data_IF_089494343584
#
_entry.id   IF_089494343584
#
_cell.length_a   1.000
_cell.length_b   1.000
_cell.length_c   1.000
_cell.angle_alpha   90.00
_cell.angle_beta   90.00
_cell.angle_gamma   90.00
#
_symmetry.space_group_name_H-M   'P 1'
#
loop_
_entity.id
_entity.type
_entity.pdbx_description
1 polymer ?
#
# COMPACT_ATOMS: atom_id res chain seq x y z
N UNK A 1 -6.33 -2.58 10.61
CA UNK A 1 -6.46 -3.48 12.01
C UNK A 1 -7.70 -3.62 12.41
N UNK A 2 -8.20 -4.56 12.83
CA UNK A 2 -9.80 -4.69 13.47
C UNK A 2 -9.71 -5.38 14.66
N UNK A 3 -10.48 -5.37 15.89
CA UNK A 3 -10.99 -6.00 16.87
C UNK A 3 -11.94 -6.81 16.95
N UNK A 4 -11.50 -7.89 17.96
CA UNK A 4 -12.35 -8.82 18.33
C UNK A 4 -13.09 -8.42 19.95
N UNK A 5 -14.77 -8.37 19.44
CA UNK A 5 -15.02 -8.00 20.90
C UNK A 5 -16.26 -9.42 21.59
N UNK A 6 -15.20 -9.73 22.28
CA UNK A 6 -15.28 -11.02 23.02
C UNK A 6 -16.59 -11.03 24.51
N UNK A 7 -17.27 -11.93 24.67
CA UNK A 7 -18.25 -12.05 26.11
C UNK A 7 -17.69 -12.00 27.06
N UNK A 8 -18.47 -11.38 28.17
CA UNK A 8 -18.27 -11.18 29.51
C UNK A 8 -17.23 -12.69 29.98
N UNK A 9 -16.31 -12.01 30.84
CA UNK A 9 -15.21 -13.59 31.47
C UNK A 9 -16.18 -14.41 31.84
N UNK A 10 -17.12 -14.05 32.85
CA UNK A 10 -18.21 -14.81 33.39
C UNK A 10 -18.66 -15.81 32.34
N UNK A 11 -18.60 -15.66 31.28
CA UNK A 11 -19.52 -16.35 30.13
C UNK A 11 -18.92 -17.06 29.14
N UNK A 12 -17.74 -16.76 29.40
CA UNK A 12 -16.86 -17.67 28.68
C UNK A 12 -16.70 -19.35 29.27
N UNK A 13 -16.55 -20.03 28.51
CA UNK A 13 -16.11 -21.82 28.70
C UNK A 13 -14.55 -21.98 28.19
N UNK A 14 -14.39 -20.17 27.11
CA UNK A 14 -12.57 -20.69 26.58
C UNK A 14 -12.03 -19.12 27.33
N UNK A 15 -10.94 -19.19 27.44
CA UNK A 15 -9.69 -17.98 27.79
C UNK A 15 -9.55 -17.27 26.33
N UNK A 16 -9.18 -15.97 26.83
CA UNK A 16 -9.07 -14.78 25.72
C UNK A 16 -7.88 -15.55 24.96
N UNK A 17 -6.45 -16.19 25.33
CA UNK A 17 -5.12 -17.21 25.11
C UNK A 17 -6.22 -18.08 24.31
N UNK A 18 -6.75 -19.03 24.69
CA UNK A 18 -7.34 -20.05 23.95
C UNK A 18 -8.12 -19.85 23.06
N UNK A 19 -8.93 -18.82 22.66
CA UNK A 19 -9.28 -18.35 21.82
C UNK A 19 -8.80 -17.37 20.21
N UNK A 20 -7.49 -16.38 21.20
CA UNK A 20 -6.81 -15.96 19.96
C UNK A 20 -6.09 -17.37 19.46
N UNK A 21 -5.53 -18.15 20.00
CA UNK A 21 -5.04 -19.53 19.18
C UNK A 21 -6.10 -20.17 17.99
N UNK A 22 -7.12 -20.20 18.47
CA UNK A 22 -8.26 -20.86 17.86
C UNK A 22 -8.42 -19.70 16.54
N UNK A 23 -8.21 -18.67 16.63
CA UNK A 23 -8.43 -17.74 15.85
C UNK A 23 -7.87 -17.81 14.51
N UNK A 24 -6.31 -17.76 14.98
CA UNK A 24 -5.14 -17.79 14.74
C UNK A 24 -4.97 -18.46 13.35
N UNK A 25 -5.51 -20.43 14.42
CA UNK A 25 -5.07 -21.05 13.45
C UNK A 25 -6.48 -21.04 11.62
N UNK A 26 -7.60 -20.33 12.76
CA UNK A 26 -8.19 -20.05 11.03
C UNK A 26 -7.74 -19.11 9.98
N UNK A 27 -7.86 -18.06 10.81
CA UNK A 27 -7.11 -17.50 10.35
C UNK A 27 -5.58 -17.77 9.01
N UNK A 28 -5.22 -18.87 9.00
CA UNK A 28 -3.87 -19.64 8.79
C UNK A 28 -4.18 -19.71 7.43
N UNK A 29 -5.64 -20.16 7.48
CA UNK A 29 -6.29 -21.12 6.38
C UNK A 29 -6.56 -20.20 4.83
N UNK A 30 -6.67 -18.39 5.41
CA UNK A 30 -7.65 -17.52 4.54
C UNK A 30 -6.58 -17.63 3.39
N UNK A 31 -6.23 -17.57 2.00
CA UNK A 31 -5.87 -17.50 0.74
C UNK A 31 -5.90 -16.16 0.90
N UNK A 32 -4.73 -15.22 0.74
CA UNK A 32 -4.19 -14.31 0.19
C UNK A 32 -4.75 -12.71 1.43
N UNK A 33 -4.60 -13.43 2.61
CA UNK A 33 -4.39 -12.66 3.70
C UNK A 33 -3.40 -13.45 4.74
N UNK A 34 -2.78 -12.19 4.97
CA UNK A 34 -1.83 -12.70 6.38
C UNK A 34 -2.80 -11.89 7.73
N UNK A 35 -3.26 -12.49 8.30
CA UNK A 35 -3.99 -12.04 9.65
C UNK A 35 -3.10 -12.51 11.29
N UNK A 36 -2.56 -11.37 11.90
CA UNK A 36 -2.36 -11.57 12.98
C UNK A 36 -2.86 -11.56 14.43
N UNK A 37 -3.36 -12.51 15.22
CA UNK A 37 -4.06 -12.22 16.34
C UNK A 37 -2.88 -11.92 17.45
N UNK A 38 -3.26 -10.79 18.20
CA UNK A 38 -2.40 -10.86 19.74
C UNK A 38 -4.03 -9.81 20.46
N UNK A 39 -3.59 -10.25 21.77
CA UNK A 39 -3.85 -9.50 22.78
C UNK A 39 -3.35 -8.33 22.71
N UNK A 40 -4.03 -7.25 23.45
CA UNK A 40 -3.97 -5.78 23.65
C UNK A 40 -3.09 -6.12 25.37
N UNK A 41 -2.05 -5.27 25.46
CA UNK A 41 -1.94 -5.32 26.95
C UNK A 41 -2.65 -4.96 27.87
N UNK A 42 -2.72 -5.44 29.13
CA UNK A 42 -3.19 -4.99 30.29
C UNK A 42 -2.83 -3.89 30.57
N UNK A 43 -1.55 -3.18 30.11
CA UNK A 43 -1.14 -1.93 30.75
C UNK A 43 -1.01 -1.04 29.49
N UNK A 44 -1.87 0.35 29.24
CA UNK A 44 -1.28 1.25 28.58
C UNK A 44 0.27 1.29 28.12
N UNK A 45 0.78 1.02 27.39
CA UNK A 45 2.18 0.99 26.67
C UNK A 45 2.68 0.93 25.52
N UNK A 46 3.53 0.65 24.95
CA UNK A 46 3.71 0.71 23.20
C UNK A 46 2.95 -0.33 22.56
N UNK A 47 2.45 0.06 22.00
CA UNK A 47 1.57 -0.94 20.86
C UNK A 47 2.44 -1.54 19.22
N UNK A 48 2.80 -2.13 19.41
CA UNK A 48 3.45 -2.72 17.96
C UNK A 48 4.29 -4.33 17.69
N UNK A 49 5.17 -4.73 17.06
CA UNK A 49 5.95 -5.97 17.21
C UNK A 49 6.92 -5.09 18.08
N UNK A 50 7.79 -5.85 18.79
CA UNK A 50 8.71 -5.61 19.93
C UNK A 50 9.76 -5.16 19.59
N UNK A 51 10.47 -6.02 18.14
CA UNK A 51 11.90 -5.81 17.72
C UNK A 51 11.11 -5.61 16.27
N UNK A 52 11.88 -4.30 15.22
CA UNK A 52 11.91 -4.22 13.98
C UNK A 52 13.40 -3.96 13.59
N UNK A 53 13.52 -4.33 12.40
CA UNK A 53 14.88 -4.15 11.48
C UNK A 53 15.04 -3.83 10.11
N UNK A 54 15.54 -2.62 10.27
CA UNK A 54 15.82 -2.12 8.87
C UNK A 54 17.05 -2.47 8.23
N UNK A 55 16.74 -2.85 7.31
CA UNK A 55 17.84 -3.63 5.80
C UNK A 55 18.43 -2.62 5.06
N UNK A 56 19.48 -1.97 4.76
CA UNK A 56 19.55 -1.02 3.17
C UNK A 56 20.50 -1.27 2.66
N UNK A 57 20.73 -1.00 1.02
CA UNK A 57 21.76 -0.96 0.59
C UNK A 57 22.08 0.31 -0.38
N UNK A 58 22.93 0.29 -1.14
CA UNK A 58 23.51 1.04 -2.40
C UNK A 58 22.94 0.43 -3.71
N UNK A 59 22.84 -1.05 -3.89
CA UNK A 59 22.77 -2.34 -4.77
C UNK A 59 21.11 -1.68 -5.19
N UNK A 60 20.68 -2.55 -6.48
CA UNK A 60 18.91 -2.35 -6.90
C UNK A 60 18.40 -3.04 -5.94
N UNK A 61 17.14 -2.57 -5.75
CA UNK A 61 16.19 -3.06 -4.57
C UNK A 61 16.17 -4.61 -5.22
N UNK A 62 15.93 -5.17 -6.22
CA UNK A 62 16.30 -6.64 -6.43
C UNK A 62 17.27 -7.20 -5.18
N UNK A 63 18.26 -7.12 -4.90
CA UNK A 63 19.33 -7.80 -4.62
C UNK A 63 18.96 -7.96 -2.79
N UNK A 64 18.42 -6.63 -2.59
CA UNK A 64 17.89 -6.42 -1.27
C UNK A 64 16.67 -7.49 -0.81
N UNK A 65 16.11 -7.64 -1.99
CA UNK A 65 14.77 -8.70 -1.72
C UNK A 65 15.44 -9.95 -1.54
N UNK A 66 16.57 -10.12 -2.28
CA UNK A 66 16.85 -11.84 -1.98
C UNK A 66 17.50 -11.82 -0.59
N UNK A 67 18.34 -10.69 -0.28
CA UNK A 67 18.81 -11.19 1.22
C UNK A 67 17.42 -11.01 2.42
N UNK A 68 16.75 -9.79 2.24
CA UNK A 68 16.00 -9.86 3.15
C UNK A 68 14.58 -11.20 3.23
N UNK A 69 14.65 -11.77 2.37
CA UNK A 69 14.65 -13.39 2.15
C UNK A 69 14.77 -14.26 3.13
N UNK A 70 15.80 -14.29 3.03
CA UNK A 70 17.10 -15.11 3.33
C UNK A 70 16.91 -14.86 4.85
N UNK A 71 17.18 -14.04 5.41
CA UNK A 71 16.48 -13.41 6.62
C UNK A 71 15.45 -13.90 7.29
N UNK A 72 14.39 -13.43 6.43
CA UNK A 72 13.04 -13.46 6.43
C UNK A 72 13.17 -15.28 7.20
N UNK A 73 13.64 -16.12 6.26
CA UNK A 73 13.80 -17.69 6.31
C UNK A 73 14.50 -18.07 7.62
N UNK A 74 15.27 -17.58 8.11
CA UNK A 74 16.26 -17.88 9.09
C UNK A 74 15.66 -17.58 10.28
N UNK A 75 15.09 -16.93 10.51
CA UNK A 75 14.11 -16.06 11.52
C UNK A 75 13.06 -16.94 11.72
N UNK A 76 11.92 -17.33 10.64
CA UNK A 76 11.33 -18.24 10.77
C UNK A 76 11.69 -19.67 11.11
N UNK A 77 12.59 -19.89 10.35
CA UNK A 77 13.20 -21.31 11.18
C UNK A 77 13.77 -21.55 12.42
N UNK A 78 14.01 -20.82 12.64
CA UNK A 78 14.74 -20.32 14.31
C UNK A 78 13.63 -20.79 15.40
N UNK A 79 12.23 -20.64 15.06
CA UNK A 79 11.19 -21.06 16.37
C UNK A 79 11.27 -19.72 17.12
N UNK A 80 11.95 -18.58 17.35
CA UNK A 80 12.48 -18.11 18.07
C UNK A 80 11.03 -16.61 18.26
N UNK A 81 10.55 -16.62 16.82
CA UNK A 81 9.84 -15.38 16.87
C UNK A 81 8.30 -15.81 16.14
N UNK A 82 7.30 -15.63 17.16
CA UNK A 82 5.94 -16.36 16.61
C UNK A 82 5.45 -15.71 15.36
N UNK A 83 6.41 -14.25 15.05
CA UNK A 83 5.35 -13.69 13.59
C UNK A 83 6.95 -13.09 12.72
N UNK A 84 6.87 -13.39 11.81
CA UNK A 84 7.92 -12.58 10.62
C UNK A 84 7.98 -12.39 9.18
N UNK A 85 7.63 -10.46 9.09
CA UNK A 85 6.77 -10.17 7.96
C UNK A 85 8.01 -9.19 7.54
N UNK A 86 7.60 -8.64 6.31
CA UNK A 86 8.29 -7.54 5.14
C UNK A 86 7.22 -6.74 4.65
N UNK A 87 7.91 -5.35 4.47
CA UNK A 87 7.12 -4.59 4.44
C UNK A 87 7.42 -4.29 2.49
N UNK A 88 8.08 -4.60 2.43
CA UNK A 88 8.87 -4.80 0.90
C UNK A 88 7.91 -4.72 -0.41
N UNK A 89 7.62 -4.53 -1.18
CA UNK A 89 6.76 -4.79 -1.57
C UNK A 89 7.16 -4.42 -3.26
N UNK A 90 7.35 -5.57 -4.18
CA UNK A 90 8.73 -5.33 -5.01
C UNK A 90 7.85 -5.09 -6.84
N UNK A 91 6.46 -6.29 -6.29
CA UNK A 91 5.60 -6.36 -7.32
C UNK A 91 4.31 -6.10 -7.24
N UNK A 92 4.29 -4.63 -6.95
CA UNK A 92 3.08 -3.94 -7.12
C UNK A 92 3.06 -3.65 -8.04
N UNK A 93 1.67 -3.43 -9.00
CA UNK A 93 1.76 -3.04 -10.43
C UNK A 93 2.14 -1.59 -10.03
N UNK A 94 2.57 -0.92 -11.17
CA UNK A 94 2.91 0.40 -11.51
C UNK A 94 2.64 0.99 -12.86
N UNK A 95 2.02 1.99 -12.92
CA UNK A 95 2.01 2.58 -14.49
C UNK A 95 2.88 3.31 -14.57
N UNK A 96 4.01 3.33 -15.64
CA UNK A 96 5.08 4.58 -15.48
C UNK A 96 4.66 5.40 -16.64
N UNK A 97 4.74 6.73 -16.80
CA UNK A 97 4.17 8.15 -17.34
C UNK A 97 5.50 8.75 -17.73
N UNK A 98 6.04 8.09 -19.12
CA UNK A 98 7.33 8.88 -19.56
C UNK A 98 7.01 10.15 -20.36
N UNK A 99 6.81 11.68 -19.78
CA UNK A 99 6.67 13.02 -20.90
C UNK A 99 7.89 12.76 -21.94
N UNK A 100 7.65 12.86 -22.84
CA UNK A 100 8.93 13.34 -23.88
C UNK A 100 9.06 15.45 -23.95
N UNK A 101 9.84 15.43 -23.64
CA UNK A 101 9.65 17.31 -23.28
C UNK A 101 10.08 17.47 -24.29
N UNK A 102 10.89 17.23 -26.24
CA UNK A 102 10.45 18.05 -26.76
C UNK A 102 8.92 17.74 -27.37
N UNK A 103 8.19 17.15 -27.46
CA UNK A 103 6.68 17.35 -27.86
C UNK A 103 6.06 18.48 -26.49
N UNK A 104 6.41 18.17 -25.31
CA UNK A 104 6.01 19.30 -24.47
C UNK A 104 6.45 20.78 -25.11
N UNK A 105 7.38 20.82 -25.52
CA UNK A 105 7.69 21.57 -25.69
C UNK A 105 7.14 22.30 -27.38
N UNK A 106 7.00 21.38 -28.21
CA UNK A 106 6.38 21.88 -28.87
C UNK A 106 4.98 22.23 -29.35
N UNK A 107 3.84 22.00 -28.37
CA UNK A 107 3.22 22.27 -27.74
C UNK A 107 2.80 23.87 -27.02
N UNK A 108 3.79 24.11 -26.66
CA UNK A 108 4.37 25.28 -26.46
C UNK A 108 3.89 25.41 -24.28
N UNK A 109 4.03 23.97 -24.28
CA UNK A 109 3.71 23.74 -22.57
C UNK A 109 5.17 23.48 -21.80
N UNK A 110 5.08 23.60 -20.47
CA UNK A 110 6.05 23.28 -19.66
C UNK A 110 5.74 21.96 -19.34
N UNK A 111 7.05 21.29 -18.46
CA UNK A 111 6.95 20.24 -17.83
C UNK A 111 6.12 20.53 -16.62
N UNK A 112 5.83 21.26 -15.90
CA UNK A 112 4.97 21.87 -14.88
C UNK A 112 4.00 21.99 -15.25
N UNK A 113 3.40 22.33 -16.72
CA UNK A 113 2.30 22.56 -16.50
C UNK A 113 1.37 20.65 -16.63
N UNK A 114 2.46 20.26 -17.30
CA UNK A 114 1.98 18.52 -17.42
C UNK A 114 1.55 17.98 -16.16
N UNK A 115 3.11 18.36 -15.24
CA UNK A 115 3.05 17.55 -13.70
C UNK A 115 1.68 17.52 -12.99
N UNK A 116 1.40 19.51 -12.93
CA UNK A 116 -0.26 19.77 -12.31
C UNK A 116 -1.13 19.50 -12.83
N UNK A 117 -1.47 19.57 -13.85
CA UNK A 117 -2.68 19.07 -14.58
C UNK A 117 -2.69 17.46 -14.15
N UNK A 118 -1.72 16.78 -14.31
CA UNK A 118 -1.87 15.47 -13.99
C UNK A 118 -2.02 15.02 -12.42
N UNK A 119 -1.05 15.94 -11.15
CA UNK A 119 -1.44 15.71 -9.63
C UNK A 119 -3.05 15.94 -9.68
N UNK A 120 -3.35 17.29 -10.36
CA UNK A 120 -5.06 17.78 -9.89
C UNK A 120 -5.91 16.91 -10.60
N UNK A 121 -5.76 15.83 -11.37
CA UNK A 121 -6.83 14.98 -11.98
C UNK A 121 -6.44 13.43 -11.49
N UNK A 122 -5.27 13.13 -11.01
CA UNK A 122 -5.14 11.82 -10.89
C UNK A 122 -5.04 11.72 -9.23
N UNK A 123 -4.52 12.81 -8.12
CA UNK A 123 -4.56 12.47 -6.85
C UNK A 123 -5.34 13.57 -6.23
N UNK A 124 -6.13 14.30 -6.71
CA UNK A 124 -7.30 15.35 -6.42
C UNK A 124 -6.16 16.44 -5.74
N UNK A 125 -6.71 17.81 -5.48
CA UNK A 125 -5.74 19.26 -5.24
C UNK A 125 -6.57 19.32 -4.05
N UNK A 126 -5.94 19.51 -3.04
CA UNK A 126 -6.59 21.03 -2.10
C UNK A 126 -6.55 22.40 -2.82
N UNK A 127 -7.94 23.01 -2.36
CA UNK A 127 -7.98 24.05 -2.94
C UNK A 127 -8.39 25.17 -1.39
N UNK A 128 -8.83 24.67 -1.53
CA UNK A 128 -9.52 25.88 0.14
C UNK A 128 -10.15 25.38 0.94
N UNK A 129 -10.86 25.80 1.75
CA UNK A 129 -11.91 25.56 2.65
C UNK A 129 -12.87 26.34 2.33
N UNK A 130 -14.43 25.94 2.44
CA UNK A 130 -15.65 26.11 2.71
C UNK A 130 -16.44 26.10 3.98
N UNK A 131 -16.81 27.39 4.49
CA UNK A 131 -18.03 27.39 5.81
C UNK A 131 -19.62 26.88 5.55
N UNK A 132 -20.09 25.76 6.58
CA UNK A 132 -21.16 25.43 6.59
C UNK A 132 -21.29 25.06 7.65
N UNK A 133 -22.50 25.71 8.70
CA UNK A 133 -22.70 25.43 9.90
C UNK A 133 -22.03 25.91 10.74
N UNK A 134 -20.84 26.69 10.53
CA UNK A 134 -19.65 27.19 11.60
C UNK A 134 -18.74 25.70 11.72
N UNK A 135 -18.59 25.07 10.79
CA UNK A 135 -17.84 23.49 10.15
C UNK A 135 -17.16 24.49 9.16
N UNK A 136 -15.18 24.10 9.02
CA UNK A 136 -14.70 24.10 8.26
C UNK A 136 -14.44 23.13 7.55
N UNK A 137 -15.05 22.80 5.75
CA UNK A 137 -14.55 21.61 5.14
C UNK A 137 -14.01 22.14 3.76
N UNK A 138 -13.06 20.89 4.09
CA UNK A 138 -12.24 20.78 2.69
C UNK A 138 -12.72 20.91 0.92
N UNK A 139 -12.53 21.57 0.33
CA UNK A 139 -12.84 21.62 -0.67
C UNK A 139 -11.64 20.68 -1.77
N UNK A 140 -11.89 19.75 -2.85
CA UNK A 140 -10.68 19.06 -3.12
C UNK A 140 -11.09 18.81 -4.71
N UNK A 141 -10.89 19.50 -5.50
CA UNK A 141 -11.41 19.22 -7.05
C UNK A 141 -11.19 17.69 -7.31
N UNK A 142 -11.95 16.99 -7.93
CA UNK A 142 -11.26 15.49 -8.41
C UNK A 142 -11.68 15.40 -9.54
N UNK A 143 -11.30 14.61 -10.64
CA UNK A 143 -11.48 14.11 -12.11
C UNK A 143 -12.50 13.08 -11.53
N UNK A 144 -14.11 12.80 -12.50
CA UNK A 144 -14.44 11.68 -11.82
C UNK A 144 -13.84 10.71 -12.15
N UNK A 145 -14.00 9.73 -11.52
CA UNK A 145 -13.74 8.33 -11.51
C UNK A 145 -13.20 7.43 -12.50
N UNK A 146 -14.23 7.77 -13.45
CA UNK A 146 -14.22 7.09 -14.78
C UNK A 146 -13.13 7.17 -15.75
N UNK A 147 -12.35 8.34 -15.00
CA UNK A 147 -11.35 9.08 -15.79
C UNK A 147 -10.24 8.79 -15.30
N UNK A 148 -10.14 7.94 -14.38
CA UNK A 148 -8.78 7.31 -13.38
C UNK A 148 -8.36 6.79 -12.60
N UNK A 149 -9.17 5.53 -13.65
CA UNK A 149 -9.60 4.20 -13.16
C UNK A 149 -8.26 3.12 -14.00
N UNK A 150 -8.12 3.70 -15.25
CA UNK A 150 -6.70 2.79 -15.60
C UNK A 150 -6.05 3.93 -16.55
N UNK A 151 -4.56 3.35 -16.60
CA UNK A 151 -3.89 4.81 -17.64
C UNK A 151 -3.63 4.38 -18.90
N UNK A 152 -5.02 3.67 -19.35
CA UNK A 152 -5.19 4.34 -20.71
C UNK A 152 -5.95 5.32 -21.01
N UNK A 153 -6.13 6.14 -21.68
CA UNK A 153 -7.11 6.89 -22.11
C UNK A 153 -8.49 6.17 -22.74
N UNK A 154 -9.55 6.44 -22.34
CA UNK A 154 -11.24 6.35 -22.48
C UNK A 154 -11.17 6.12 -24.07
N UNK A 155 -11.76 5.31 -24.75
CA UNK A 155 -11.41 5.32 -26.19
C UNK A 155 -12.27 6.69 -26.68
N UNK A 156 -12.88 6.90 -25.93
CA UNK A 156 -14.15 8.67 -26.32
C UNK A 156 -13.46 9.73 -26.35
N UNK A 157 -12.87 9.49 -25.33
CA UNK A 157 -11.60 10.97 -25.72
C UNK A 157 -10.30 11.11 -26.57
N UNK A 158 -10.52 11.30 -28.17
CA UNK A 158 -9.71 11.20 -29.18
C UNK A 158 -8.56 11.40 -29.01
N UNK A 159 -7.25 10.64 -29.21
CA UNK A 159 -5.82 10.36 -29.12
C UNK A 159 -5.10 11.41 -29.74
N UNK A 160 -5.54 12.69 -29.35
CA UNK A 160 -4.32 13.97 -30.36
C UNK A 160 -3.18 13.56 -28.84
N UNK A 161 -2.17 12.97 -29.82
CA UNK A 161 -0.64 13.22 -29.66
C UNK A 161 -0.28 12.01 -28.13
N UNK A 162 0.39 10.89 -28.48
CA UNK A 162 1.82 10.64 -28.39
C UNK A 162 1.71 10.06 -26.96
N UNK A 163 1.39 10.15 -26.13
CA UNK A 163 1.38 9.17 -25.12
C UNK A 163 1.61 7.47 -24.91
N UNK A 164 2.71 7.31 -24.29
CA UNK A 164 2.68 5.45 -24.62
C UNK A 164 2.68 5.35 -22.93
N UNK A 165 1.66 4.49 -22.86
CA UNK A 165 1.54 3.53 -21.23
C UNK A 165 2.49 2.41 -21.33
N UNK A 166 3.47 2.13 -20.49
CA UNK A 166 4.25 0.71 -20.17
C UNK A 166 3.49 0.19 -18.63
N UNK A 167 2.80 -0.91 -18.94
CA UNK A 167 2.93 -1.51 -18.08
C UNK A 167 3.74 -2.28 -17.72
N UNK A 168 4.60 -2.34 -16.71
CA UNK A 168 6.25 -3.52 -16.53
C UNK A 168 5.58 -4.47 -15.58
N UNK A 169 5.56 -5.74 -16.04
CA UNK A 169 5.91 -6.65 -14.97
C UNK A 169 6.93 -6.91 -15.17
N UNK A 170 8.00 -6.69 -13.93
CA UNK A 170 9.45 -6.99 -13.87
C UNK A 170 9.13 -8.72 -13.34
N UNK A 171 9.14 -9.20 -14.59
CA UNK A 171 9.58 -10.80 -14.38
C UNK A 171 11.15 -11.00 -14.31
N UNK A 172 11.04 -11.42 -13.34
CA UNK A 172 12.83 -11.77 -12.44
C UNK A 172 12.61 -13.33 -13.12
N UNK A 173 13.22 -13.38 -14.17
CA UNK A 173 13.35 -14.98 -14.72
C UNK A 173 14.82 -15.12 -13.81
N UNK A 174 14.43 -16.33 -12.76
CA UNK A 174 15.80 -16.82 -12.66
C UNK A 174 16.04 -18.25 -13.91
N UNK A 175 17.40 -18.36 -14.29
CA UNK A 175 17.88 -20.02 -14.29
C UNK A 175 17.42 -20.60 -13.30
#
# INVERSE_FOLDING_TARGET
FGGVLLKPWNERTRTATQLQQILQRRWNHIAGARVVAFQFPSLPGSQGLPVQFEITTAEPIANLNAVARQVLARARASGLFFFVDDELKIDQPQDELVVNPNKVADLGLTQQDVASTLGAALGGGYVNYFELGGRSYQVMPQVRQRFRLNSQPDPGLSPAHGLRSHRGARHGGAP
#
